data_IF_459548529872
#
_entry.id   IF_459548529872
#
_cell.length_a   1.000
_cell.length_b   1.000
_cell.length_c   1.000
_cell.angle_alpha   90.00
_cell.angle_beta   90.00
_cell.angle_gamma   90.00
#
_symmetry.space_group_name_H-M   'P 1'
#
loop_
_entity.id
_entity.type
_entity.pdbx_description
1 polymer ?
#
# COMPACT_ATOMS: atom_id res chain seq x y z
N UNK A 1 28.62 -12.74 -20.26
CA UNK A 1 29.11 -11.58 -19.19
C UNK A 1 27.70 -12.22 -19.04
N UNK A 2 27.67 -12.39 -17.47
CA UNK A 2 26.83 -13.39 -16.48
C UNK A 2 26.35 -11.99 -15.99
N UNK A 3 25.88 -11.36 -15.63
CA UNK A 3 24.78 -10.53 -15.01
C UNK A 3 24.41 -11.25 -13.50
N UNK A 4 25.42 -11.07 -12.75
CA UNK A 4 24.42 -11.07 -11.03
C UNK A 4 23.79 -9.96 -11.11
N UNK A 5 22.71 -10.52 -11.05
CA UNK A 5 21.77 -9.63 -10.13
C UNK A 5 21.96 -10.22 -9.08
N UNK A 6 22.11 -8.78 -8.30
CA UNK A 6 22.24 -8.77 -6.93
C UNK A 6 21.11 -8.37 -6.08
N UNK A 7 20.83 -9.77 -5.50
CA UNK A 7 19.60 -9.75 -4.95
C UNK A 7 19.07 -8.84 -3.75
N UNK A 8 18.10 -7.88 -4.66
CA UNK A 8 17.64 -6.76 -3.62
C UNK A 8 16.26 -7.65 -2.97
N UNK A 9 16.27 -8.10 -1.74
CA UNK A 9 15.50 -8.59 -1.41
C UNK A 9 14.22 -7.53 -1.34
N UNK A 10 13.64 -7.96 -2.11
CA UNK A 10 11.81 -7.16 -2.52
C UNK A 10 10.70 -7.77 -1.88
N UNK A 11 11.14 -9.04 -0.80
CA UNK A 11 9.87 -9.97 0.24
C UNK A 11 9.54 -8.54 1.30
N UNK A 12 8.63 -7.87 0.63
CA UNK A 12 7.70 -7.87 2.01
C UNK A 12 7.55 -8.75 2.68
N UNK A 13 8.29 -8.58 4.29
CA UNK A 13 7.93 -10.01 5.07
C UNK A 13 6.41 -9.51 6.07
N UNK A 14 5.68 -10.25 5.05
CA UNK A 14 4.12 -10.21 5.48
C UNK A 14 4.14 -10.71 6.75
N UNK A 15 4.67 -12.06 7.01
CA UNK A 15 4.36 -12.08 8.78
C UNK A 15 5.36 -11.73 9.97
N UNK A 16 5.60 -9.76 9.81
CA UNK A 16 6.64 -9.05 11.04
C UNK A 16 4.78 -8.59 11.66
N UNK A 17 5.05 -8.99 12.56
CA UNK A 17 4.08 -9.36 13.88
C UNK A 17 4.28 -7.26 14.60
N UNK A 18 3.36 -6.69 14.20
CA UNK A 18 2.91 -5.87 14.50
C UNK A 18 2.56 -4.94 15.74
N UNK A 19 3.08 -4.17 16.22
CA UNK A 19 2.79 -3.64 17.97
C UNK A 19 1.46 -2.96 17.68
N UNK A 20 0.57 -2.36 18.49
CA UNK A 20 -0.46 -1.40 18.60
C UNK A 20 0.02 0.12 17.86
N UNK A 21 1.18 0.09 18.99
CA UNK A 21 1.54 1.75 18.01
C UNK A 21 2.26 1.52 16.81
N UNK A 22 2.77 0.37 16.41
CA UNK A 22 3.12 0.41 14.67
C UNK A 22 1.35 0.38 13.40
N UNK A 23 0.58 -0.56 14.29
CA UNK A 23 -0.33 -0.41 13.46
C UNK A 23 -0.91 1.39 13.42
N UNK A 24 -1.53 1.48 14.40
CA UNK A 24 -1.31 3.39 14.32
C UNK A 24 -0.90 4.34 13.58
N UNK A 25 0.65 4.26 13.51
CA UNK A 25 1.42 4.71 12.92
C UNK A 25 1.24 4.44 11.56
N UNK A 26 0.90 3.10 11.00
CA UNK A 26 0.64 2.76 9.07
C UNK A 26 -0.61 3.41 9.49
N UNK A 27 -2.07 3.28 10.06
CA UNK A 27 -3.20 4.17 9.84
C UNK A 27 -2.67 5.36 9.66
N UNK A 28 -2.11 5.78 10.35
CA UNK A 28 -1.78 7.98 10.03
C UNK A 28 -0.88 7.64 8.72
N UNK A 29 0.03 6.89 8.21
CA UNK A 29 0.48 6.95 7.00
C UNK A 29 -0.21 6.38 5.33
N UNK A 30 -1.29 5.84 5.70
CA UNK A 30 -2.21 5.53 5.41
C UNK A 30 -2.74 6.87 4.68
N UNK A 31 -3.48 7.37 5.55
CA UNK A 31 -3.83 8.68 5.49
C UNK A 31 -3.00 9.44 4.66
N UNK A 32 -1.89 9.86 5.40
CA UNK A 32 -1.10 10.72 4.54
C UNK A 32 -1.13 10.61 2.77
N UNK A 33 -1.15 9.31 2.69
CA UNK A 33 -1.12 8.80 1.28
C UNK A 33 -2.24 9.07 0.55
N UNK A 34 -3.14 9.17 1.21
CA UNK A 34 -4.59 9.67 0.28
C UNK A 34 -4.23 10.52 -0.84
N UNK A 35 -3.51 11.36 -0.75
CA UNK A 35 -2.83 12.66 -1.86
C UNK A 35 -2.19 12.30 -2.90
N UNK A 36 -1.81 11.03 -2.32
CA UNK A 36 -0.42 10.25 -3.26
C UNK A 36 0.62 10.63 -2.63
N UNK A 37 1.76 9.64 -3.19
CA UNK A 37 3.33 9.68 -2.49
C UNK A 37 3.81 10.83 -2.73
N UNK A 38 4.13 11.24 -1.01
CA UNK A 38 4.30 12.58 -0.99
C UNK A 38 6.51 12.50 -0.69
N UNK A 39 7.00 13.36 -1.92
CA UNK A 39 8.19 13.76 -1.87
C UNK A 39 9.04 14.34 -0.62
N UNK A 40 8.97 13.26 0.31
CA UNK A 40 9.58 13.69 1.68
C UNK A 40 10.42 12.47 1.49
N UNK A 41 11.78 13.05 2.51
CA UNK A 41 12.42 11.84 3.19
C UNK A 41 11.84 10.84 4.29
N UNK A 42 12.25 10.13 4.87
CA UNK A 42 12.20 8.92 6.36
C UNK A 42 12.13 9.96 7.37
N UNK A 43 12.96 11.21 7.26
CA UNK A 43 12.97 12.02 8.62
C UNK A 43 12.02 13.32 8.50
N UNK A 44 11.70 13.13 7.51
CA UNK A 44 10.53 13.97 7.48
C UNK A 44 9.01 13.87 7.78
N UNK A 45 8.67 12.53 7.30
CA UNK A 45 8.00 11.52 7.21
C UNK A 45 7.74 11.73 9.18
N UNK A 46 8.38 10.45 9.61
CA UNK A 46 8.70 10.84 11.15
C UNK A 46 8.27 12.21 12.10
N UNK A 47 8.84 13.15 11.39
CA UNK A 47 8.79 14.33 12.27
C UNK A 47 7.16 14.51 12.07
N UNK A 48 6.95 14.85 10.78
CA UNK A 48 5.42 14.75 10.69
C UNK A 48 3.94 14.01 11.64
N UNK A 49 4.84 12.66 11.59
CA UNK A 49 3.77 11.68 12.50
C UNK A 49 4.25 11.92 13.78
N UNK A 50 4.92 12.62 13.85
CA UNK A 50 5.57 12.53 15.70
C UNK A 50 6.13 11.74 16.16
N UNK A 51 6.98 10.89 15.37
CA UNK A 51 7.84 9.02 15.76
C UNK A 51 9.15 9.54 15.76
N UNK A 52 9.48 8.03 16.54
CA UNK A 52 11.42 8.09 16.08
C UNK A 52 11.27 7.75 14.68
N UNK A 53 12.52 8.45 13.94
CA UNK A 53 12.76 7.53 12.78
C UNK A 53 13.35 5.68 13.02
N UNK A 54 13.47 5.54 14.58
CA UNK A 54 13.67 4.53 14.36
C UNK A 54 12.60 3.76 13.98
N UNK A 55 11.16 3.94 14.85
CA UNK A 55 9.83 3.48 14.86
C UNK A 55 9.66 3.45 12.91
N UNK A 56 9.88 3.93 12.31
CA UNK A 56 9.19 4.07 10.79
C UNK A 56 10.56 3.00 10.04
N UNK A 57 11.22 3.14 10.42
CA UNK A 57 12.62 1.95 10.47
C UNK A 57 12.52 0.38 10.53
N UNK A 58 11.62 0.61 11.74
CA UNK A 58 11.10 -0.58 12.33
C UNK A 58 9.64 -1.39 11.67
N UNK A 59 9.02 -0.45 10.84
CA UNK A 59 7.66 -0.80 9.86
C UNK A 59 8.64 -1.21 8.70
N UNK A 60 9.55 -0.23 8.18
CA UNK A 60 10.45 -0.53 6.56
C UNK A 60 11.57 -0.16 6.34
N UNK A 61 12.45 -0.70 5.41
CA UNK A 61 13.61 -0.70 6.20
C UNK A 61 13.96 0.12 5.19
N UNK A 62 13.54 0.73 3.92
CA UNK A 62 13.83 1.79 3.41
C UNK A 62 12.39 2.52 2.82
N UNK A 63 12.65 4.11 2.16
CA UNK A 63 11.36 5.30 1.79
C UNK A 63 10.47 4.34 0.81
N UNK A 64 10.92 3.19 0.23
CA UNK A 64 10.60 2.89 -1.31
C UNK A 64 9.75 1.67 -0.69
N UNK A 65 10.42 0.60 -0.29
CA UNK A 65 9.55 0.00 1.01
C UNK A 65 8.15 -0.02 1.62
N UNK A 66 8.63 1.17 2.37
CA UNK A 66 7.27 1.40 2.97
C UNK A 66 6.26 2.19 1.84
N UNK A 67 6.49 2.88 1.30
CA UNK A 67 5.13 3.27 0.00
C UNK A 67 4.46 1.96 -0.69
N UNK A 68 5.52 1.24 -0.96
CA UNK A 68 4.44 -0.13 -1.28
C UNK A 68 4.53 -0.99 -0.23
N UNK A 69 4.38 -1.23 0.77
CA UNK A 69 3.47 -2.09 1.40
C UNK A 69 2.57 -1.39 2.27
N UNK A 70 2.57 0.07 1.97
CA UNK A 70 1.40 0.83 2.28
C UNK A 70 0.02 0.85 1.77
N UNK A 71 0.64 0.66 -0.21
CA UNK A 71 -0.08 0.82 -1.42
C UNK A 71 -0.95 -0.29 -1.01
N UNK A 72 -0.18 -1.86 -0.65
CA UNK A 72 -0.70 -3.17 -0.61
C UNK A 72 -1.39 -3.27 0.54
N UNK A 73 -1.33 -2.55 1.51
CA UNK A 73 -1.99 -2.32 2.83
C UNK A 73 -3.80 -1.57 2.40
N UNK A 74 -3.34 -0.65 1.91
CA UNK A 74 -4.72 0.22 1.64
C UNK A 74 -5.44 -0.80 0.24
N UNK A 75 -4.94 -1.40 -0.54
CA UNK A 75 -5.58 -2.78 -1.70
C UNK A 75 -5.97 -3.19 -1.12
N UNK A 76 -5.91 -4.00 0.04
CA UNK A 76 -6.28 -4.69 0.99
C UNK A 76 -7.10 -4.75 1.75
N UNK A 77 -7.12 -3.77 2.06
CA UNK A 77 -8.53 -3.12 2.80
C UNK A 77 -9.25 -2.58 2.17
N UNK A 78 -9.47 -2.02 1.11
CA UNK A 78 -10.35 -1.84 0.20
C UNK A 78 -11.05 -3.36 -0.33
N UNK A 79 -10.09 -4.29 -0.84
CA UNK A 79 -10.89 -5.60 -1.39
C UNK A 79 -11.56 -6.07 -0.28
N UNK A 80 -11.04 -6.21 1.13
CA UNK A 80 -11.86 -6.92 2.23
C UNK A 80 -13.20 -6.28 2.51
N UNK A 81 -13.04 -5.14 2.91
CA UNK A 81 -14.45 -4.10 3.07
C UNK A 81 -15.49 -4.14 1.92
N UNK A 82 -14.83 -4.40 0.28
CA UNK A 82 -16.18 -4.72 -0.72
C UNK A 82 -16.58 -5.94 -0.69
N UNK A 83 -15.74 -7.18 -0.31
CA UNK A 83 -16.09 -8.22 0.43
C UNK A 83 -17.08 -8.59 1.15
N UNK A 84 -16.88 -7.82 2.51
CA UNK A 84 -17.38 -7.90 3.65
C UNK A 84 -19.05 -7.34 3.38
N UNK A 85 -19.47 -6.06 2.56
CA UNK A 85 -20.41 -5.46 2.03
C UNK A 85 -21.32 -6.36 0.99
N UNK A 86 -20.83 -7.21 0.17
CA UNK A 86 -21.36 -7.95 -0.48
C UNK A 86 -21.56 -9.36 -0.38
N UNK A 87 -21.25 -9.87 0.77
CA UNK A 87 -21.34 -11.03 1.85
C UNK A 87 -22.56 -11.92 1.54
N UNK A 88 -23.44 -11.04 1.96
CA UNK A 88 -24.84 -11.31 2.32
C UNK A 88 -25.81 -11.25 0.77
N UNK A 89 -25.26 -11.31 -0.28
CA UNK A 89 -25.68 -11.10 -1.53
C UNK A 89 -25.83 -12.61 -1.90
N UNK A 90 -27.19 -13.15 -2.05
CA UNK A 90 -27.32 -14.43 -2.72
C UNK A 90 -26.72 -14.59 -4.20
N UNK A 91 -27.75 -13.09 -5.33
CA UNK A 91 -27.30 -13.28 -6.46
C UNK A 91 -25.59 -13.52 -6.62
N UNK A 92 -25.09 -14.33 -7.88
CA UNK A 92 -23.61 -14.15 -7.98
C UNK A 92 -23.43 -12.72 -8.90
N UNK A 93 -24.12 -12.51 -9.85
CA UNK A 93 -24.10 -11.33 -10.75
C UNK A 93 -24.52 -10.39 -9.95
N UNK A 94 -25.61 -9.45 -9.02
CA UNK A 94 -25.64 -8.58 -8.02
C UNK A 94 -24.44 -9.19 -7.19
N UNK A 95 -24.10 -10.16 -6.60
CA UNK A 95 -22.72 -9.77 -5.82
C UNK A 95 -21.32 -8.97 -6.53
N UNK A 96 -21.31 -10.25 -7.78
CA UNK A 96 -20.40 -9.01 -8.86
C UNK A 96 -20.42 -7.36 -9.30
N UNK A 97 -21.40 -7.26 -9.93
CA UNK A 97 -21.63 -5.99 -9.77
C UNK A 97 -21.46 -4.89 -8.99
N UNK A 98 -21.44 -5.46 -7.61
CA UNK A 98 -21.63 -4.78 -6.54
C UNK A 98 -20.50 -4.70 -5.86
N UNK A 99 -19.63 -5.65 -5.79
CA UNK A 99 -18.32 -5.22 -5.59
C UNK A 99 -17.48 -5.12 -6.82
N UNK A 100 -17.34 -4.60 -8.22
CA UNK A 100 -17.12 -3.89 -9.13
C UNK A 100 -17.41 -2.70 -9.09
N UNK A 101 -18.44 -1.91 -8.52
CA UNK A 101 -19.08 -0.90 -8.01
C UNK A 101 -18.29 0.19 -6.86
N UNK A 102 -18.42 -0.93 -5.91
CA UNK A 102 -17.40 -0.29 -4.75
C UNK A 102 -16.56 -0.30 -4.95
N UNK A 103 -15.37 -1.30 -5.60
CA UNK A 103 -14.10 -0.92 -5.81
C UNK A 103 -13.38 0.02 -7.26
N UNK A 104 -14.06 -0.01 -8.14
CA UNK A 104 -14.00 1.20 -8.86
C UNK A 104 -14.28 2.72 -8.17
N UNK A 105 -15.18 2.73 -7.33
CA UNK A 105 -15.31 4.25 -7.09
C UNK A 105 -14.45 4.31 -5.29
N UNK A 106 -13.87 3.33 -4.88
CA UNK A 106 -12.79 3.80 -3.94
C UNK A 106 -11.25 3.94 -4.45
N UNK A 107 -10.97 2.87 -5.83
CA UNK A 107 -10.10 3.42 -6.33
C UNK A 107 -9.40 4.41 -7.54
N UNK A 108 -10.95 4.87 -8.58
CA UNK A 108 -10.54 5.56 -9.68
C UNK A 108 -9.63 6.88 -9.52
N UNK A 109 -9.62 8.42 -9.06
CA UNK A 109 -8.97 9.44 -8.97
C UNK A 109 -7.35 8.40 -7.98
N UNK A 110 -7.68 7.94 -7.48
CA UNK A 110 -6.45 7.97 -6.12
C UNK A 110 -5.30 7.00 -6.54
N UNK A 111 -5.80 5.75 -7.13
CA UNK A 111 -5.31 4.74 -8.48
C UNK A 111 -4.16 5.47 -9.28
N UNK A 112 -4.65 6.51 -10.33
CA UNK A 112 -3.87 7.30 -10.75
C UNK A 112 -2.98 7.98 -10.54
N UNK A 113 -3.13 8.56 -9.14
CA UNK A 113 -2.32 9.31 -8.04
C UNK A 113 -0.90 8.20 -8.02
N UNK A 114 -1.04 7.20 -7.13
CA UNK A 114 -0.24 5.93 -6.39
C UNK A 114 0.46 5.39 -8.30
N UNK A 115 -0.71 4.86 -9.51
CA UNK A 115 0.57 4.30 -10.05
C UNK A 115 1.71 5.35 -10.58
N UNK A 116 1.25 6.75 -10.86
CA UNK A 116 2.53 7.86 -11.19
C UNK A 116 3.35 8.18 -9.88
N UNK A 117 2.84 8.12 -8.88
CA UNK A 117 3.98 8.02 -7.47
C UNK A 117 5.06 6.68 -7.28
N UNK A 118 4.30 5.49 -8.07
CA UNK A 118 5.20 4.33 -7.79
C UNK A 118 6.39 4.15 -9.11
N UNK A 119 5.89 4.59 -9.86
CA UNK A 119 7.30 4.84 -11.22
C UNK A 119 8.21 5.20 -10.72
N UNK A 120 8.54 6.19 -9.80
CA UNK A 120 9.85 6.29 -9.06
C UNK A 120 10.14 5.60 -7.82
N UNK A 121 9.53 4.27 -7.60
CA UNK A 121 9.79 4.01 -6.10
C UNK A 121 10.63 2.29 -6.88
N UNK A 122 11.41 2.32 -6.42
CA UNK A 122 12.43 1.11 -6.91
C UNK A 122 11.81 -0.03 -6.16
N UNK A 123 11.19 -1.52 -7.36
CA UNK A 123 10.88 -2.30 -6.57
C UNK A 123 9.32 -2.35 -6.80
N UNK A 124 8.81 -1.45 -7.39
CA UNK A 124 7.25 -1.08 -7.19
C UNK A 124 6.97 -2.12 -8.65
N UNK A 125 7.77 -2.59 -9.35
CA UNK A 125 7.25 -3.18 -10.36
C UNK A 125 6.34 -4.21 -10.50
N UNK A 126 6.79 -5.06 -9.55
CA UNK A 126 5.26 -6.32 -9.50
C UNK A 126 4.24 -5.64 -8.79
N UNK A 127 4.24 -4.13 -7.81
CA UNK A 127 2.83 -4.15 -7.80
C UNK A 127 2.49 -3.47 -8.80
N UNK A 128 3.11 -2.37 -9.56
CA UNK A 128 2.29 -1.55 -10.98
C UNK A 128 1.54 -2.59 -11.89
N UNK A 129 2.67 -3.75 -12.36
CA UNK A 129 1.79 -4.38 -12.99
C UNK A 129 0.26 -5.52 -12.35
N UNK A 130 -0.30 -5.45 -11.02
CA UNK A 130 -0.79 -6.04 -10.28
C UNK A 130 -1.98 -4.69 -10.47
N UNK A 131 -1.70 -3.88 -11.13
CA UNK A 131 -2.75 -3.04 -10.75
C UNK A 131 -3.30 -2.13 -12.51
N UNK A 132 -2.05 -2.50 -13.25
CA UNK A 132 -2.94 -2.54 -14.82
C UNK A 132 -3.18 -3.46 -15.31
N UNK A 133 -3.38 -4.93 -14.52
CA UNK A 133 -4.33 -6.05 -15.22
C UNK A 133 -5.52 -6.28 -14.64
#
# INVERSE_FOLDING_TARGET
MQYSAGSFNTEINYSKSFTNKHKTVIEDLEIMLEKGIPDLTMSEIASRLKISLRTLYEIAPSKDLLFIMMIDNILKKLGKKALERVSSISSPIEKLETYLKIVNQAVGPKFETYIQGLKNVKGSSKLIIRLEN
#
